data_IF_269490383495
#
_entry.id   IF_269490383495
#
_cell.length_a   1.000
_cell.length_b   1.000
_cell.length_c   1.000
_cell.angle_alpha   90.00
_cell.angle_beta   90.00
_cell.angle_gamma   90.00
#
_symmetry.space_group_name_H-M   'P 1'
#
loop_
_entity.id
_entity.type
_entity.pdbx_description
1 polymer ?
#
# COMPACT_ATOMS: atom_id res chain seq x y z
N UNK A 1 -15.96 11.13 21.11
CA UNK A 1 -16.34 10.58 19.24
C UNK A 1 -15.28 11.29 18.56
N UNK A 2 -13.97 10.21 18.45
CA UNK A 2 -13.00 10.47 17.95
C UNK A 2 -12.52 9.19 16.36
N UNK A 3 -14.10 9.23 15.25
CA UNK A 3 -13.61 8.53 13.95
C UNK A 3 -13.11 9.58 13.30
N UNK A 4 -12.00 10.62 13.65
CA UNK A 4 -11.52 11.52 12.38
C UNK A 4 -10.14 11.64 12.44
N UNK A 5 -9.42 11.37 13.43
CA UNK A 5 -8.05 10.64 13.14
C UNK A 5 -7.80 9.70 12.26
N UNK A 6 -8.55 8.22 12.35
CA UNK A 6 -8.00 7.38 11.84
C UNK A 6 -8.49 7.54 10.04
N UNK A 7 -9.34 8.38 9.80
CA UNK A 7 -9.86 8.71 7.99
C UNK A 7 -8.76 9.68 7.80
N UNK A 8 -8.51 10.19 8.72
CA UNK A 8 -7.44 11.29 7.88
C UNK A 8 -6.16 10.72 7.67
N UNK A 9 -5.42 9.96 8.61
CA UNK A 9 -4.53 9.07 7.94
C UNK A 9 -4.61 8.45 7.14
N UNK A 10 -5.28 7.82 7.23
CA UNK A 10 -5.77 6.88 5.83
C UNK A 10 -5.74 7.52 4.45
N UNK A 11 -6.58 8.98 4.51
CA UNK A 11 -6.11 9.98 3.41
C UNK A 11 -4.83 10.33 2.88
N UNK A 12 -3.93 10.45 4.57
CA UNK A 12 -2.65 10.84 4.39
C UNK A 12 -1.76 9.85 3.56
N UNK A 13 -2.12 8.73 4.12
CA UNK A 13 -1.40 7.51 3.39
C UNK A 13 -1.75 7.17 2.11
N UNK A 14 -2.73 6.93 1.39
CA UNK A 14 -3.39 7.60 0.29
C UNK A 14 -2.70 8.72 -0.81
N UNK A 15 -2.43 9.80 -0.52
CA UNK A 15 -1.94 11.09 -0.92
C UNK A 15 -0.36 10.62 -0.65
N UNK A 16 -0.13 10.17 -0.13
CA UNK A 16 1.73 9.82 -0.46
C UNK A 16 2.10 8.43 -0.82
N UNK A 17 1.12 7.33 -1.30
CA UNK A 17 1.05 6.26 -2.16
C UNK A 17 1.01 6.82 -3.51
N UNK A 18 -0.11 8.33 -4.03
CA UNK A 18 0.06 8.88 -5.18
C UNK A 18 1.60 9.43 -4.97
N UNK A 19 1.78 10.66 -4.61
CA UNK A 19 3.42 10.92 -4.34
C UNK A 19 4.39 10.46 -4.71
N UNK A 20 4.37 8.91 -4.22
CA UNK A 20 5.40 8.24 -4.09
C UNK A 20 6.00 7.73 -5.34
N UNK A 21 4.50 7.74 -6.32
CA UNK A 21 4.11 6.96 -7.55
C UNK A 21 3.72 5.66 -7.30
N UNK A 22 3.35 5.06 -6.26
CA UNK A 22 2.99 3.71 -5.85
C UNK A 22 1.52 2.88 -6.17
N UNK A 23 1.27 2.74 -7.25
CA UNK A 23 -0.43 2.62 -7.89
C UNK A 23 -0.54 1.21 -6.99
N UNK A 24 1.07 -0.07 -7.39
CA UNK A 24 0.02 -1.27 -6.46
C UNK A 24 -0.16 -1.16 -5.14
N UNK A 25 0.50 -0.33 -4.39
CA UNK A 25 0.38 -0.25 -2.93
C UNK A 25 -1.04 0.71 -2.67
N UNK A 26 -1.28 1.69 -4.00
CA UNK A 26 -2.54 2.31 -3.48
C UNK A 26 -3.80 1.35 -3.55
N UNK A 27 -3.48 0.25 -5.06
CA UNK A 27 -4.55 -0.62 -4.83
C UNK A 27 -5.17 -1.93 -4.20
N UNK A 28 -3.65 -1.45 -3.12
CA UNK A 28 -3.82 -2.89 -2.01
C UNK A 28 -3.93 -2.47 -0.45
N UNK A 29 -3.61 -1.00 -0.76
CA UNK A 29 -4.45 -0.36 0.55
C UNK A 29 -5.61 -1.00 1.56
N UNK A 30 -6.50 -0.61 0.72
CA UNK A 30 -7.88 -0.78 1.64
C UNK A 30 -8.19 -2.44 1.99
N UNK A 31 -7.61 -3.33 0.78
CA UNK A 31 -7.25 -4.74 1.24
C UNK A 31 -6.30 -4.77 3.07
N UNK A 32 -5.65 -4.19 2.62
CA UNK A 32 -4.57 -4.30 3.75
C UNK A 32 -5.09 -3.99 5.13
N UNK A 33 -5.45 -2.40 5.09
CA UNK A 33 -6.56 -1.80 6.15
C UNK A 33 -7.27 -2.90 6.88
N UNK A 34 -8.16 -3.63 5.69
CA UNK A 34 -9.10 -4.51 6.62
C UNK A 34 -8.05 -5.48 6.94
N UNK A 35 -7.26 -6.31 6.53
CA UNK A 35 -6.82 -7.24 7.55
C UNK A 35 -6.02 -6.84 8.78
N UNK A 36 -5.58 -5.45 8.97
CA UNK A 36 -5.36 -4.72 10.30
C UNK A 36 -6.89 -4.98 11.44
N UNK A 37 -7.59 -4.49 10.80
CA UNK A 37 -9.05 -4.06 11.57
C UNK A 37 -9.20 -5.49 11.57
N UNK A 38 -9.17 -6.45 10.99
CA UNK A 38 -9.30 -8.39 11.28
C UNK A 38 -8.94 -8.45 12.13
N UNK A 39 -7.63 -8.02 12.69
CA UNK A 39 -6.25 -8.59 13.57
C UNK A 39 -5.52 -9.69 12.75
N UNK A 40 -5.74 -9.56 11.41
CA UNK A 40 -5.01 -10.60 10.70
C UNK A 40 -3.59 -10.51 10.65
N UNK A 41 -3.28 -8.98 10.00
CA UNK A 41 -1.79 -8.87 10.05
C UNK A 41 -1.62 -7.76 10.84
N UNK A 42 -0.75 -7.55 11.23
CA UNK A 42 -0.08 -5.97 12.25
C UNK A 42 0.13 -4.70 11.39
N UNK A 43 0.89 -3.31 12.07
CA UNK A 43 1.37 -2.71 11.28
C UNK A 43 2.81 -2.36 10.55
N UNK A 44 3.48 -3.78 10.84
CA UNK A 44 4.43 -4.00 10.37
C UNK A 44 4.26 -4.80 9.15
N UNK A 45 3.78 -5.66 9.29
CA UNK A 45 3.45 -6.38 8.10
C UNK A 45 2.90 -6.08 7.01
N UNK A 46 1.45 -4.71 7.65
CA UNK A 46 0.97 -4.12 6.43
C UNK A 46 1.78 -3.10 5.58
N UNK A 47 3.34 -2.50 6.02
CA UNK A 47 4.06 -2.13 6.02
C UNK A 47 4.94 -3.15 4.51
N UNK A 48 5.12 -3.55 5.07
CA UNK A 48 6.08 -4.80 4.63
C UNK A 48 5.29 -5.79 2.70
N UNK A 49 4.11 -5.55 3.46
CA UNK A 49 3.13 -6.23 2.21
C UNK A 49 2.85 -4.68 0.85
N UNK A 50 2.57 -3.79 1.35
CA UNK A 50 2.30 -2.82 0.87
C UNK A 50 3.83 -2.31 -0.44
N UNK A 51 5.19 -2.45 0.29
CA UNK A 51 5.85 -2.20 -0.09
C UNK A 51 6.89 -3.24 -1.04
N UNK A 52 6.57 -4.79 -1.12
CA UNK A 52 6.52 -5.76 -1.59
C UNK A 52 6.05 -5.93 -2.67
N UNK A 53 4.32 -5.42 -2.23
CA UNK A 53 3.70 -5.58 -3.92
C UNK A 53 4.16 -4.84 -4.69
N UNK A 54 4.79 -3.33 -4.61
CA UNK A 54 5.20 -2.69 -5.54
C UNK A 54 6.70 -2.56 -6.02
N UNK A 55 7.77 -3.22 -5.31
CA UNK A 55 8.89 -3.84 -5.73
C UNK A 55 8.62 -4.57 -6.95
N UNK A 56 7.76 -5.62 -6.59
CA UNK A 56 7.23 -6.76 -7.89
C UNK A 56 6.60 -6.30 -8.75
N UNK A 57 5.76 -5.20 -8.73
CA UNK A 57 5.36 -4.73 -9.96
C UNK A 57 6.42 -3.98 -10.70
N UNK A 58 7.62 -3.09 -10.05
CA UNK A 58 8.26 -2.46 -10.49
C UNK A 58 9.31 -3.21 -11.52
N UNK A 59 10.23 -4.37 -10.55
CA UNK A 59 10.76 -5.50 -11.41
C UNK A 59 10.00 -6.24 -12.98
N UNK A 60 8.88 -6.53 -12.31
CA UNK A 60 8.33 -7.02 -13.48
C UNK A 60 7.94 -5.69 -14.86
N UNK A 61 7.97 -4.46 -14.45
CA UNK A 61 8.14 -3.60 -15.37
C UNK A 61 9.49 -3.63 -16.23
N UNK A 62 10.52 -3.52 -15.55
CA UNK A 62 11.89 -3.49 -15.51
C UNK A 62 12.37 -4.83 -16.55
N UNK A 63 11.88 -6.32 -16.35
CA UNK A 63 12.34 -7.39 -16.74
C UNK A 63 11.78 -7.37 -18.29
N UNK A 64 10.38 -6.59 -18.47
CA UNK A 64 9.63 -6.41 -19.49
C UNK A 64 10.05 -5.72 -20.23
N UNK A 65 10.70 -4.54 -20.03
CA UNK A 65 11.57 -3.66 -20.79
C UNK A 65 12.84 -3.70 -21.15
N UNK A 66 13.25 -4.68 -20.41
CA UNK A 66 14.54 -5.22 -20.79
C UNK A 66 14.74 -6.47 -21.79
N UNK A 67 13.48 -7.60 -22.25
CA UNK A 67 13.27 -8.19 -23.18
C UNK A 67 12.55 -7.68 -24.55
N UNK A 68 12.33 -5.79 -24.51
CA UNK A 68 11.87 -5.47 -25.99
C UNK A 68 12.85 -4.85 -26.59
#
# INVERSE_FOLDING_TARGET
>A
MSHGGAASRVDNIRRSLVHLKMPRALEMLDATLRGIEQGKIDGVEAIDILLNEELSLRENRRIKAALR
#
